data_IF_090574835615
#
_entry.id   IF_090574835615
#
_cell.length_a   1.000
_cell.length_b   1.000
_cell.length_c   1.000
_cell.angle_alpha   90.00
_cell.angle_beta   90.00
_cell.angle_gamma   90.00
#
_symmetry.space_group_name_H-M   'P 1'
#
loop_
_entity.id
_entity.type
_entity.pdbx_description
1 polymer ?
#
# COMPACT_ATOMS: atom_id res chain seq x y z
N UNK A 1 33.77 28.69 -17.63
CA UNK A 1 34.05 28.03 -15.92
C UNK A 1 35.77 28.34 -16.10
N UNK A 2 35.81 29.00 -14.90
CA UNK A 2 36.99 29.67 -14.52
C UNK A 2 37.73 28.81 -13.67
N UNK A 3 39.23 28.51 -13.32
CA UNK A 3 39.81 27.33 -12.63
C UNK A 3 38.85 27.30 -11.40
N UNK A 4 38.93 28.86 -10.38
CA UNK A 4 38.13 29.02 -8.93
C UNK A 4 37.19 27.90 -9.07
N UNK A 5 36.03 28.37 -10.20
CA UNK A 5 34.63 27.86 -10.45
C UNK A 5 34.86 26.05 -10.50
N UNK A 6 35.61 25.63 -11.20
CA UNK A 6 36.15 24.26 -11.30
C UNK A 6 36.46 23.67 -10.06
N UNK A 7 37.28 24.22 -9.28
CA UNK A 7 38.13 23.58 -8.19
C UNK A 7 36.92 23.70 -6.89
N UNK A 8 35.61 24.72 -7.10
CA UNK A 8 34.22 24.86 -5.98
C UNK A 8 33.40 23.64 -6.40
N UNK A 9 33.36 23.17 -7.86
CA UNK A 9 32.66 22.26 -8.33
C UNK A 9 32.81 20.85 -8.21
N UNK A 10 34.37 20.71 -7.95
CA UNK A 10 34.87 19.19 -7.72
C UNK A 10 34.42 18.86 -6.32
N UNK A 11 34.28 19.48 -5.52
CA UNK A 11 33.97 19.45 -3.92
C UNK A 11 32.76 18.83 -4.00
N UNK A 12 31.31 19.55 -4.28
CA UNK A 12 30.37 18.87 -4.66
C UNK A 12 30.29 17.76 -5.09
N UNK A 13 30.65 18.01 -6.37
CA UNK A 13 30.72 16.65 -7.22
C UNK A 13 31.31 15.30 -6.24
N UNK A 14 32.27 15.44 -5.67
CA UNK A 14 32.95 14.64 -4.70
C UNK A 14 32.16 14.24 -3.65
N UNK A 15 31.38 14.57 -2.71
CA UNK A 15 30.30 14.79 -1.92
C UNK A 15 29.18 14.17 -2.39
N UNK A 16 28.71 14.53 -3.54
CA UNK A 16 27.54 13.66 -4.42
C UNK A 16 27.69 12.16 -4.39
N UNK A 17 29.18 11.94 -4.99
CA UNK A 17 29.44 10.41 -4.95
C UNK A 17 29.50 9.68 -4.20
N UNK A 18 30.34 9.95 -3.01
CA UNK A 18 30.67 9.55 -1.80
C UNK A 18 29.41 9.53 -1.16
N UNK A 19 28.21 10.01 -0.86
CA UNK A 19 26.89 10.00 -0.26
C UNK A 19 26.01 9.35 -0.83
N UNK A 20 26.28 9.34 -2.48
CA UNK A 20 25.20 7.88 -3.24
C UNK A 20 25.47 6.80 -2.79
N UNK A 21 27.34 6.52 -2.96
CA UNK A 21 27.60 5.56 -2.63
C UNK A 21 27.12 4.62 -1.04
N UNK A 22 27.16 5.72 -0.12
CA UNK A 22 26.86 5.27 1.47
C UNK A 22 25.35 4.71 0.99
N UNK A 23 24.74 5.85 0.49
CA UNK A 23 23.16 5.34 0.28
C UNK A 23 22.68 4.07 -0.18
N UNK A 24 23.21 3.74 -1.49
CA UNK A 24 23.21 2.50 -2.25
C UNK A 24 23.39 1.58 -0.94
N UNK A 25 24.72 1.05 -0.26
CA UNK A 25 24.82 0.65 0.27
C UNK A 25 23.64 0.75 2.01
N UNK A 26 23.53 0.98 2.49
CA UNK A 26 22.02 1.66 2.99
C UNK A 26 20.95 1.13 2.35
N UNK A 27 20.54 1.04 1.12
CA UNK A 27 19.09 0.77 0.89
C UNK A 27 19.16 -0.80 0.91
N UNK A 28 20.41 -1.45 0.23
CA UNK A 28 20.18 -3.05 0.25
C UNK A 28 20.22 -3.55 1.69
N UNK A 29 20.81 -3.42 2.25
CA UNK A 29 21.25 -3.61 3.86
C UNK A 29 19.30 -3.53 4.38
N UNK A 30 18.53 -2.31 4.23
CA UNK A 30 17.31 -2.36 4.82
C UNK A 30 16.75 -3.31 3.80
N UNK A 31 16.34 -3.35 2.18
CA UNK A 31 15.75 -4.57 1.49
C UNK A 31 15.76 -5.62 2.23
N UNK A 32 16.94 -6.27 2.49
CA UNK A 32 17.34 -7.38 2.93
C UNK A 32 16.78 -7.87 4.01
N UNK A 33 17.06 -6.74 4.94
CA UNK A 33 16.41 -7.01 6.38
C UNK A 33 14.85 -7.15 6.16
N UNK A 34 14.13 -6.18 5.50
CA UNK A 34 12.74 -6.17 4.97
C UNK A 34 12.43 -7.75 4.57
N UNK A 35 13.23 -8.10 3.51
CA UNK A 35 12.87 -9.47 3.09
C UNK A 35 13.13 -10.49 4.21
N UNK A 36 14.05 -10.62 5.40
CA UNK A 36 14.65 -11.63 6.44
C UNK A 36 12.82 -12.06 7.09
N UNK A 37 12.32 -10.57 7.32
CA UNK A 37 11.24 -10.50 8.42
C UNK A 37 9.63 -11.14 7.89
N UNK A 38 9.44 -10.61 6.01
CA UNK A 38 8.49 -10.24 5.62
C UNK A 38 8.15 -11.93 5.09
N UNK A 39 9.63 -12.63 4.80
CA UNK A 39 9.19 -14.01 3.85
C UNK A 39 8.27 -14.86 4.28
N UNK A 40 7.86 -15.32 5.56
CA UNK A 40 6.66 -16.38 5.87
C UNK A 40 5.04 -15.21 5.64
N UNK A 41 5.29 -14.16 5.13
CA UNK A 41 3.81 -13.03 4.64
C UNK A 41 3.47 -14.21 3.44
N UNK A 42 2.74 -15.32 3.02
CA UNK A 42 2.38 -15.72 2.14
C UNK A 42 1.24 -15.72 2.20
N UNK A 43 0.33 -15.64 0.95
CA UNK A 43 -1.16 -16.15 1.03
C UNK A 43 -1.46 -17.55 0.64
N UNK A 44 -2.00 -17.71 2.15
CA UNK A 44 -2.32 -19.50 2.62
C UNK A 44 -3.41 -19.80 2.35
N UNK A 45 -4.74 -18.75 2.55
CA UNK A 45 -6.26 -19.43 2.41
C UNK A 45 -7.00 -17.79 1.51
N UNK A 46 -8.11 -18.64 0.91
CA UNK A 46 -8.93 -17.27 0.67
C UNK A 46 -9.69 -16.26 1.43
N UNK A 47 -10.23 -16.88 2.59
CA UNK A 47 -10.64 -16.18 3.56
C UNK A 47 -10.65 -16.71 4.72
N UNK A 48 -10.25 -15.50 5.97
CA UNK A 48 -9.73 -15.95 7.38
C UNK A 48 -11.50 -15.86 8.12
N UNK A 49 -12.50 -15.24 7.55
CA UNK A 49 -13.49 -14.91 8.34
C UNK A 49 -13.74 -14.02 9.32
N UNK A 50 -12.67 -13.27 9.51
CA UNK A 50 -12.24 -12.04 9.96
C UNK A 50 -13.61 -10.94 10.28
N UNK A 51 -13.86 -10.83 11.02
CA UNK A 51 -14.64 -9.25 11.18
C UNK A 51 -14.20 -8.33 11.30
N UNK A 52 -12.84 -8.40 11.99
CA UNK A 52 -12.06 -7.16 12.15
C UNK A 52 -11.27 -6.52 10.97
N UNK A 53 -11.39 -4.93 10.93
CA UNK A 53 -11.22 -3.81 9.84
C UNK A 53 -10.11 -2.80 10.34
N UNK A 54 -9.54 -2.32 9.33
CA UNK A 54 -9.43 -1.63 9.55
C UNK A 54 -9.91 -0.02 8.90
N UNK A 55 -10.48 1.53 9.69
CA UNK A 55 -10.81 2.62 8.93
C UNK A 55 -9.74 3.32 8.26
N UNK A 56 -9.99 3.14 6.61
CA UNK A 56 -9.64 4.40 6.01
C UNK A 56 -10.24 5.30 5.52
N UNK A 57 -8.87 6.44 5.85
CA UNK A 57 -9.37 7.85 5.27
C UNK A 57 -8.63 8.24 4.56
N UNK A 58 -9.25 9.76 4.30
CA UNK A 58 -7.77 10.58 3.27
C UNK A 58 -6.70 10.77 4.06
N UNK A 59 -5.50 10.63 3.43
CA UNK A 59 -4.34 11.27 4.12
C UNK A 59 -3.75 12.60 3.81
N UNK A 60 -4.44 13.52 5.19
CA UNK A 60 -3.60 14.98 4.88
C UNK A 60 -2.66 15.06 5.89
N UNK A 61 -1.83 15.85 5.72
CA UNK A 61 -0.71 16.75 6.36
C UNK A 61 -0.45 18.24 5.95
N UNK A 62 -0.81 19.05 7.21
CA UNK A 62 -0.72 20.04 7.11
C UNK A 62 -1.45 21.32 6.37
N UNK A 63 -2.86 20.50 5.97
CA UNK A 63 -3.82 21.34 5.37
C UNK A 63 -3.75 20.90 3.25
N UNK A 64 -2.69 20.10 3.08
CA UNK A 64 -2.62 19.20 1.97
C UNK A 64 -2.92 17.73 1.83
N UNK A 65 -3.48 17.37 0.91
CA UNK A 65 -3.86 16.31 0.91
C UNK A 65 -2.91 15.01 -0.06
N UNK A 66 -2.38 14.85 0.30
CA UNK A 66 -1.09 13.55 0.14
C UNK A 66 -1.90 12.43 -0.85
N UNK A 67 -2.75 11.69 -0.02
CA UNK A 67 -3.54 10.71 -0.79
C UNK A 67 -4.78 10.97 -0.56
N UNK A 68 -5.54 10.28 -1.88
CA UNK A 68 -7.16 10.91 -1.92
C UNK A 68 -7.78 9.40 -1.05
N UNK A 69 -9.04 9.82 -0.45
CA UNK A 69 -9.75 8.29 -0.67
C UNK A 69 -9.66 7.61 -1.15
N UNK A 70 -9.81 7.84 -2.60
CA UNK A 70 -9.91 6.89 -3.88
C UNK A 70 -8.79 6.01 -3.71
N UNK A 71 -7.23 6.28 -3.92
CA UNK A 71 -6.54 6.38 -4.21
C UNK A 71 -6.09 5.06 -3.31
N UNK A 72 -6.47 5.36 -1.76
CA UNK A 72 -6.55 4.34 -0.86
C UNK A 72 -7.08 2.98 -0.68
N UNK A 73 -8.61 3.11 -0.78
CA UNK A 73 -9.35 2.11 -0.90
C UNK A 73 -9.68 1.25 -2.58
N UNK A 74 -9.07 1.57 -3.82
CA UNK A 74 -8.83 0.79 -4.64
C UNK A 74 -8.10 -0.89 -4.04
N UNK A 75 -8.73 -2.05 -5.11
CA UNK A 75 -8.30 -2.78 -4.76
C UNK A 75 -8.39 -3.81 -3.26
N UNK A 76 -9.08 -2.82 -1.98
CA UNK A 76 -9.07 -3.04 -1.13
C UNK A 76 -10.46 -3.96 -0.74
N UNK A 77 -10.60 -4.69 0.09
CA UNK A 77 -12.12 -5.73 0.33
C UNK A 77 -12.81 -4.55 1.36
N UNK A 78 -14.20 -4.51 1.32
CA UNK A 78 -14.88 -3.57 2.27
C UNK A 78 -15.23 -4.92 3.54
N UNK A 79 -15.43 -4.06 4.57
CA UNK A 79 -15.76 -4.89 5.92
C UNK A 79 -17.06 -4.38 6.18
N UNK A 80 -17.51 -3.41 5.66
CA UNK A 80 -18.66 -2.72 6.14
C UNK A 80 -19.31 -2.39 4.44
N UNK A 81 -20.81 -2.21 4.22
CA UNK A 81 -21.32 -1.75 3.17
C UNK A 81 -21.12 -0.42 3.39
N UNK A 82 -20.76 0.12 1.96
CA UNK A 82 -20.73 1.52 1.62
C UNK A 82 -21.87 2.05 1.03
N UNK A 83 -22.32 2.64 1.91
CA UNK A 83 -23.96 2.89 1.90
C UNK A 83 -24.10 4.55 1.58
N UNK A 84 -24.59 4.92 0.09
CA UNK A 84 -24.81 6.74 -0.06
C UNK A 84 -25.84 7.12 0.86
N UNK A 85 -25.44 8.46 1.94
CA UNK A 85 -25.67 9.17 2.32
C UNK A 85 -27.06 9.79 1.97
N UNK A 86 -27.29 10.28 0.62
CA UNK A 86 -27.94 11.13 -0.11
C UNK A 86 -29.39 10.38 -0.97
N UNK A 87 -29.05 9.09 -1.15
CA UNK A 87 -29.81 7.71 -1.75
C UNK A 87 -30.49 7.01 -1.24
N UNK A 88 -29.37 6.51 -0.31
CA UNK A 88 -29.62 5.01 0.69
C UNK A 88 -29.49 3.84 -0.32
N UNK A 89 -28.61 4.56 -1.58
CA UNK A 89 -27.93 3.11 -2.20
C UNK A 89 -27.02 2.97 -2.00
N UNK A 90 -26.77 1.01 -1.96
CA UNK A 90 -25.48 0.37 -1.69
C UNK A 90 -24.48 0.67 -2.62
N UNK A 91 -23.32 1.08 -2.72
CA UNK A 91 -22.67 1.46 -3.62
C UNK A 91 -21.42 0.71 -3.46
N UNK A 92 -21.09 -0.47 -2.53
CA UNK A 92 -20.47 -1.33 -2.04
C UNK A 92 -20.90 -2.32 -1.18
N UNK A 93 -21.26 -3.81 -1.57
CA UNK A 93 -21.76 -4.63 -0.72
C UNK A 93 -20.72 -4.98 0.31
N UNK A 94 -21.05 -5.63 1.33
CA UNK A 94 -20.12 -6.57 2.24
C UNK A 94 -19.19 -7.60 1.90
N UNK A 95 -17.66 -6.94 1.82
CA UNK A 95 -17.01 -8.65 1.18
C UNK A 95 -16.56 -8.19 -0.25
N UNK A 96 -16.93 -6.85 -0.89
CA UNK A 96 -17.03 -6.87 -2.35
C UNK A 96 -15.39 -6.38 -3.12
N UNK A 97 -14.86 -6.29 -3.41
CA UNK A 97 -13.90 -5.66 -3.71
C UNK A 97 -13.88 -4.21 -4.44
N UNK A 98 -13.20 -2.99 -4.39
CA UNK A 98 -13.79 -1.90 -4.49
C UNK A 98 -12.80 -1.60 -5.88
N UNK A 99 -13.09 -1.54 -7.23
CA UNK A 99 -12.96 -1.06 -8.34
C UNK A 99 -12.57 0.64 -8.19
N UNK A 100 -11.50 0.95 -9.12
CA UNK A 100 -11.48 2.38 -9.42
C UNK A 100 -12.86 3.25 -9.55
N UNK A 101 -13.99 2.29 -10.27
CA UNK A 101 -15.24 2.92 -10.30
C UNK A 101 -16.03 3.10 -9.53
N UNK A 102 -15.78 2.11 -8.26
CA UNK A 102 -16.38 2.03 -7.33
C UNK A 102 -16.00 2.71 -5.79
N UNK A 103 -14.60 3.11 -6.22
CA UNK A 103 -14.12 4.31 -5.28
C UNK A 103 -14.25 5.30 -5.66
N UNK A 104 -14.55 6.04 -6.84
CA UNK A 104 -14.98 7.11 -7.20
C UNK A 104 -16.33 7.75 -6.85
N UNK A 105 -17.44 6.35 -6.73
CA UNK A 105 -18.82 6.72 -6.32
C UNK A 105 -18.49 6.68 -4.66
N UNK A 106 -17.69 6.49 -3.95
CA UNK A 106 -17.55 6.22 -2.75
C UNK A 106 -17.29 7.89 -2.35
N UNK A 107 -16.18 8.53 -3.85
CA UNK A 107 -16.10 9.61 -3.38
C UNK A 107 -17.20 10.97 -3.45
N UNK A 108 -17.12 10.61 -4.31
CA UNK A 108 -18.61 11.38 -5.21
C UNK A 108 -20.02 11.56 -4.01
N UNK A 109 -20.55 10.25 -3.56
CA UNK A 109 -21.03 10.39 -2.00
C UNK A 109 -21.00 10.63 -0.53
N UNK A 110 -19.52 11.58 -0.89
CA UNK A 110 -18.99 12.02 0.07
C UNK A 110 -18.76 11.92 1.22
N UNK A 111 -18.42 10.21 1.21
CA UNK A 111 -18.11 9.09 2.21
C UNK A 111 -16.94 9.40 2.81
N UNK A 112 -16.25 9.76 4.17
CA UNK A 112 -14.87 10.03 4.64
C UNK A 112 -14.16 8.83 4.80
N UNK A 113 -14.90 8.12 5.31
CA UNK A 113 -14.08 7.05 5.60
C UNK A 113 -15.03 5.44 5.40
N UNK A 114 -14.50 4.76 5.40
CA UNK A 114 -14.54 3.20 4.99
C UNK A 114 -13.85 2.19 5.87
N UNK A 115 -14.68 1.29 6.47
CA UNK A 115 -13.87 0.11 7.36
C UNK A 115 -13.29 -0.64 5.91
N UNK A 116 -12.35 -1.04 5.64
CA UNK A 116 -11.61 -2.46 4.67
C UNK A 116 -11.27 -3.26 6.00
N UNK A 117 -10.69 -4.45 5.32
CA UNK A 117 -10.02 -5.80 5.00
C UNK A 117 -8.29 -5.13 5.33
N UNK A 118 -7.64 -5.36 6.24
CA UNK A 118 -6.38 -5.63 6.16
C UNK A 118 -5.50 -6.82 6.73
N UNK A 119 -4.32 -7.00 6.27
CA UNK A 119 -3.20 -7.90 6.52
C UNK A 119 -3.08 -7.62 7.85
N UNK A 120 -3.56 -6.69 8.88
CA UNK A 120 -3.13 -6.23 9.90
C UNK A 120 -4.25 -6.55 11.00
N UNK A 121 -5.53 -7.13 10.93
CA UNK A 121 -6.40 -7.59 11.16
C UNK A 121 -7.11 -9.11 10.58
N UNK A 122 -5.79 -9.52 9.78
CA UNK A 122 -6.44 -10.99 9.37
C UNK A 122 -5.99 -12.01 10.61
N UNK A 123 -7.14 -13.52 10.48
CA UNK A 123 -6.89 -14.34 11.40
C UNK A 123 -6.18 -15.30 11.21
N UNK A 124 -6.12 -15.65 9.92
CA UNK A 124 -5.37 -16.48 8.98
C UNK A 124 -4.44 -17.26 10.17
N UNK A 125 -4.28 -18.51 10.27
CA UNK A 125 -3.37 -19.10 11.42
C UNK A 125 -1.65 -19.52 10.98
N UNK A 126 -1.52 -19.15 9.50
CA UNK A 126 -0.36 -19.20 9.17
C UNK A 126 -0.44 -18.12 7.63
N UNK A 127 0.21 -17.16 7.42
CA UNK A 127 0.91 -16.39 6.46
C UNK A 127 -0.71 -15.69 6.53
N UNK A 128 -0.89 -15.23 5.08
CA UNK A 128 -2.45 -13.62 4.88
C UNK A 128 -3.43 -14.88 4.09
N UNK A 129 -4.63 -14.34 4.38
CA UNK A 129 -6.19 -15.08 3.68
C UNK A 129 -5.93 -13.60 2.64
N UNK A 130 -6.10 -14.01 1.49
CA UNK A 130 -6.16 -12.93 0.27
C UNK A 130 -7.27 -12.24 0.02
N UNK A 131 -8.31 -12.41 0.79
CA UNK A 131 -9.16 -11.60 0.88
C UNK A 131 -8.80 -10.17 1.87
N UNK A 132 -7.82 -10.53 2.61
CA UNK A 132 -7.27 -9.58 3.63
C UNK A 132 -6.26 -8.54 3.43
N UNK A 133 -5.36 -9.48 1.92
CA UNK A 133 -4.31 -8.62 1.36
C UNK A 133 -5.10 -7.84 0.54
N UNK A 134 -6.11 -8.25 -0.57
CA UNK A 134 -6.87 -7.93 -1.45
C UNK A 134 -6.17 -8.28 -3.15
N UNK A 135 -6.03 -6.92 -3.76
CA UNK A 135 -5.77 -6.61 -5.10
C UNK A 135 -4.35 -7.08 -5.42
N UNK A 136 -3.85 -7.63 -5.96
CA UNK A 136 -2.12 -7.95 -6.09
C UNK A 136 -2.07 -6.89 -7.25
N UNK A 137 -1.37 -5.70 -7.17
CA UNK A 137 -0.98 -4.62 -8.43
C UNK A 137 -0.44 -5.22 -9.76
N UNK A 138 0.20 -6.49 -9.34
CA UNK A 138 1.29 -6.50 -10.42
C UNK A 138 0.10 -7.11 -11.77
N UNK A 139 -0.68 -8.01 -11.17
CA UNK A 139 -1.84 -9.06 -12.52
C UNK A 139 -3.04 -7.62 -12.15
N UNK A 140 -3.28 -7.05 -11.34
CA UNK A 140 -4.80 -6.29 -11.33
C UNK A 140 -5.54 -7.16 -10.76
N UNK A 141 -5.49 -8.26 -10.14
CA UNK A 141 -6.51 -9.63 -9.65
C UNK A 141 -6.67 -9.66 -8.56
N UNK A 142 -7.08 -9.99 -7.65
CA UNK A 142 -7.22 -11.22 -6.29
C UNK A 142 -5.38 -11.50 -6.19
N UNK A 143 -5.22 -11.47 -5.08
CA UNK A 143 -3.86 -12.54 -4.98
C UNK A 143 -4.47 -14.02 -4.80
N UNK A 144 -3.30 -14.22 -5.43
CA UNK A 144 -3.34 -16.22 -5.55
C UNK A 144 -3.11 -16.58 -4.52
N UNK A 145 -3.29 -17.90 -3.76
CA UNK A 145 -2.77 -18.89 -2.89
C UNK A 145 -1.34 -19.29 -3.15
N UNK A 146 -0.61 -19.34 -2.72
CA UNK A 146 0.72 -19.44 -2.88
C UNK A 146 1.75 -18.02 -2.84
N UNK A 147 1.07 -16.66 -3.29
CA UNK A 147 1.50 -15.91 -3.35
C UNK A 147 2.72 -15.24 -2.65
N UNK A 148 4.00 -15.06 -2.87
CA UNK A 148 4.76 -14.40 -1.87
C UNK A 148 4.70 -12.96 -1.33
N UNK A 149 3.82 -12.15 -1.00
CA UNK A 149 3.25 -10.63 -1.00
C UNK A 149 4.10 -10.37 0.06
N UNK A 150 4.94 -10.98 1.18
CA UNK A 150 6.08 -10.66 2.07
C UNK A 150 7.10 -9.79 1.17
N UNK A 151 7.55 -10.61 0.46
CA UNK A 151 8.90 -10.40 -0.55
C UNK A 151 8.64 -9.52 -1.46
N UNK A 152 7.44 -9.19 -2.15
CA UNK A 152 7.52 -8.67 -3.22
C UNK A 152 7.42 -6.98 -2.16
N UNK A 153 6.35 -7.10 -1.44
CA UNK A 153 6.03 -5.86 -0.65
C UNK A 153 7.44 -5.66 0.23
N UNK A 154 8.45 -6.26 0.41
CA UNK A 154 9.84 -5.69 1.30
C UNK A 154 10.66 -5.26 0.08
N UNK A 155 10.46 -5.39 -1.46
CA UNK A 155 11.21 -5.52 -2.63
C UNK A 155 10.49 -4.02 -3.34
N UNK A 156 9.27 -3.49 -2.65
CA UNK A 156 8.53 -2.54 -3.53
C UNK A 156 8.81 -1.66 -2.33
N UNK A 157 8.88 -1.77 -1.07
CA UNK A 157 9.87 -0.51 -0.52
C UNK A 157 11.18 -0.34 -0.73
N UNK A 158 12.08 -1.39 -0.51
CA UNK A 158 13.75 -1.04 -0.74
C UNK A 158 14.25 -0.72 -2.40
N UNK A 159 13.19 -1.00 -3.46
CA UNK A 159 13.53 -0.18 -4.70
C UNK A 159 12.57 0.82 -4.96
N UNK A 160 12.06 1.99 -4.31
CA UNK A 160 10.99 2.73 -5.01
C UNK A 160 10.85 3.51 -6.04
#
# INVERSE_FOLDING_TARGET
MSVLEYFISTHGARKGLADTALRTSKSGYLTRRLVDVAQDAIIREEDCGTSDGIIIRAFQDDGTVIETLEERLVGRITQEEAIDPKTGEVLVGLGEEIDEKSAKKISEAGIKEVKVRSVLTCRAEHGICAKCYGKDMAIGKLANIGEAVGVIAAQSIGEP
#
